data_IF_972249069984
#
_entry.id   IF_972249069984
#
_cell.length_a   1.000
_cell.length_b   1.000
_cell.length_c   1.000
_cell.angle_alpha   90.00
_cell.angle_beta   90.00
_cell.angle_gamma   90.00
#
_symmetry.space_group_name_H-M   'P 1'
#
loop_
_entity.id
_entity.type
_entity.pdbx_description
1 polymer ?
#
# COMPACT_ATOMS: atom_id res chain seq x y z
N UNK A 1 -27.45 -10.09 14.76
CA UNK A 1 -26.95 -9.78 13.49
C UNK A 1 -26.13 -8.37 12.86
N UNK A 2 -26.94 -7.69 13.63
CA UNK A 2 -25.96 -6.49 13.38
C UNK A 2 -24.67 -6.06 13.82
N UNK A 3 -24.10 -7.02 14.95
CA UNK A 3 -23.29 -6.64 15.57
C UNK A 3 -22.00 -7.27 14.84
N UNK A 4 -22.03 -8.27 14.39
CA UNK A 4 -21.19 -9.53 13.11
C UNK A 4 -20.54 -8.56 11.81
N UNK A 5 -21.79 -7.41 11.25
CA UNK A 5 -21.63 -6.70 10.05
C UNK A 5 -20.65 -5.73 10.80
N UNK A 6 -21.07 -5.51 11.72
CA UNK A 6 -20.22 -3.90 12.56
C UNK A 6 -18.81 -4.43 12.70
N UNK A 7 -18.25 -5.34 13.16
CA UNK A 7 -17.42 -5.95 13.50
C UNK A 7 -16.31 -6.19 12.57
N UNK A 8 -16.78 -6.80 11.16
CA UNK A 8 -16.24 -6.80 10.07
C UNK A 8 -15.78 -5.30 9.55
N UNK A 9 -17.19 -4.39 9.17
CA UNK A 9 -16.96 -3.15 8.84
C UNK A 9 -15.40 -2.55 9.38
N UNK A 10 -15.77 -2.68 10.80
CA UNK A 10 -14.74 -1.94 11.68
C UNK A 10 -13.09 -2.31 11.25
N UNK A 11 -12.85 -3.96 10.83
CA UNK A 11 -11.60 -4.47 10.21
C UNK A 11 -11.40 -3.80 8.85
N UNK A 12 -12.24 -3.72 8.02
CA UNK A 12 -12.37 -2.84 6.51
C UNK A 12 -11.94 -1.64 6.95
N UNK A 13 -11.90 -0.73 7.47
CA UNK A 13 -12.33 0.80 7.38
C UNK A 13 -10.66 0.57 8.24
N UNK A 14 -10.41 -0.19 9.25
CA UNK A 14 -8.90 -0.42 9.86
C UNK A 14 -8.01 -0.39 9.14
N UNK A 15 -8.13 -1.30 8.11
CA UNK A 15 -7.31 -1.61 6.63
C UNK A 15 -6.96 -0.51 5.75
N UNK A 16 -8.04 0.27 5.36
CA UNK A 16 -8.08 0.89 4.97
C UNK A 16 -6.90 2.03 5.28
N UNK A 17 -6.87 2.68 6.62
CA UNK A 17 -6.55 3.56 7.34
C UNK A 17 -5.18 3.24 7.70
N UNK A 18 -4.86 1.74 7.80
CA UNK A 18 -3.63 1.76 8.32
C UNK A 18 -2.58 1.43 7.03
N UNK A 19 -3.13 1.23 5.91
CA UNK A 19 -2.69 1.48 4.68
C UNK A 19 -2.57 2.82 4.28
N UNK A 20 -2.77 3.88 4.93
CA UNK A 20 -2.95 4.98 4.38
C UNK A 20 -2.76 6.07 5.91
N UNK A 21 -1.36 5.62 6.73
CA UNK A 21 -1.08 6.54 7.56
C UNK A 21 -1.00 8.07 7.53
N UNK A 22 -1.31 8.89 7.09
CA UNK A 22 -0.91 10.24 6.67
C UNK A 22 -2.57 10.56 7.18
N UNK A 23 -3.68 9.72 7.30
CA UNK A 23 -4.66 9.87 7.25
C UNK A 23 -5.82 9.88 6.20
N UNK A 24 -7.03 10.24 6.25
CA UNK A 24 -8.15 10.27 4.83
C UNK A 24 -9.03 10.89 5.86
N UNK A 25 -9.18 12.10 4.67
CA UNK A 25 -10.45 12.78 4.57
C UNK A 25 -12.00 11.71 4.44
N UNK A 26 -12.97 12.16 4.61
CA UNK A 26 -14.36 11.29 4.07
C UNK A 26 -14.42 10.65 3.19
N UNK A 27 -14.55 12.02 2.22
CA UNK A 27 -14.62 11.79 0.81
C UNK A 27 -13.07 10.88 0.14
N UNK A 28 -12.21 10.96 0.88
CA UNK A 28 -11.21 9.31 0.57
C UNK A 28 -11.51 8.27 1.34
N UNK A 29 -12.16 8.14 2.22
CA UNK A 29 -12.57 6.68 2.47
C UNK A 29 -13.44 6.35 2.17
N UNK A 30 -14.59 7.02 1.79
CA UNK A 30 -15.55 6.36 1.69
C UNK A 30 -15.27 6.20 -0.18
N UNK A 31 -14.73 6.57 -1.14
CA UNK A 31 -13.88 6.24 -2.08
C UNK A 31 -12.87 4.96 -2.16
N UNK A 32 -12.39 5.05 -1.80
CA UNK A 32 -11.30 3.46 -0.95
C UNK A 32 -11.88 2.95 -0.46
N UNK A 33 -12.86 2.86 0.19
CA UNK A 33 -13.78 1.63 0.73
C UNK A 33 -14.67 1.47 -0.33
N UNK A 34 -15.39 2.01 -1.42
CA UNK A 34 -15.86 1.60 -2.77
C UNK A 34 -15.27 0.72 -3.53
N UNK A 35 -13.65 1.12 -3.54
CA UNK A 35 -12.54 0.60 -4.63
C UNK A 35 -12.17 -0.69 -3.91
N UNK A 36 -12.27 -1.09 -2.77
CA UNK A 36 -11.97 -2.02 -1.30
C UNK A 36 -13.52 -2.97 -1.73
N UNK A 37 -14.28 -2.92 -2.20
CA UNK A 37 -15.49 -3.74 -1.46
C UNK A 37 -15.88 -3.75 -2.96
N UNK A 38 -15.75 -3.77 -4.23
CA UNK A 38 -16.20 -3.90 -5.56
C UNK A 38 -17.04 -2.70 -5.79
N UNK A 39 -16.82 -1.54 -5.64
CA UNK A 39 -18.08 -0.46 -5.73
C UNK A 39 -18.77 -0.38 -4.70
N UNK A 40 -18.81 -1.02 -3.93
CA UNK A 40 -20.23 -0.95 -2.76
C UNK A 40 -19.93 0.62 -1.75
N UNK A 41 -20.78 1.44 -1.66
CA UNK A 41 -20.72 2.16 -0.77
C UNK A 41 -21.11 1.75 0.72
N UNK A 42 -20.71 2.56 1.64
CA UNK A 42 -19.69 2.32 2.81
C UNK A 42 -21.70 2.61 3.40
N UNK A 43 -22.17 1.01 4.35
CA UNK A 43 -23.66 1.49 4.19
C UNK A 43 -23.89 1.88 6.15
N UNK A 44 -23.01 2.68 6.29
CA UNK A 44 -23.72 3.76 7.64
C UNK A 44 -24.84 3.60 7.95
N UNK A 45 -26.05 4.19 7.37
CA UNK A 45 -27.25 4.23 7.13
C UNK A 45 -27.76 2.47 7.75
N UNK A 46 -27.62 1.78 7.57
CA UNK A 46 -27.61 0.44 8.48
C UNK A 46 -27.83 0.29 9.48
N UNK A 47 -26.55 1.46 10.26
CA UNK A 47 -26.41 1.43 11.41
C UNK A 47 -27.13 2.67 12.38
N UNK A 48 -28.21 3.28 11.98
CA UNK A 48 -29.31 4.32 12.19
C UNK A 48 -28.35 5.43 12.27
N UNK A 49 -26.84 5.60 11.17
CA UNK A 49 -26.46 7.23 11.49
C UNK A 49 -27.11 7.94 10.07
N UNK A 50 -26.88 9.31 10.36
CA UNK A 50 -27.57 10.29 9.06
C UNK A 50 -26.60 10.60 8.14
N UNK A 51 -25.02 10.67 8.41
CA UNK A 51 -24.64 10.91 7.25
C UNK A 51 -23.00 10.24 8.12
N UNK A 52 -22.34 10.24 6.87
CA UNK A 52 -20.67 9.08 7.35
C UNK A 52 -20.29 9.63 8.09
N UNK A 53 -19.79 10.85 8.49
CA UNK A 53 -19.17 12.07 9.07
C UNK A 53 -19.60 10.91 10.70
N UNK A 54 -20.88 11.02 10.78
CA UNK A 54 -21.72 10.52 12.08
C UNK A 54 -21.55 9.00 12.59
N UNK A 55 -21.37 8.17 11.43
CA UNK A 55 -20.70 6.55 11.60
C UNK A 55 -19.58 7.07 12.12
N UNK A 56 -18.62 7.66 11.43
CA UNK A 56 -17.18 7.81 11.34
C UNK A 56 -16.72 7.94 13.00
N UNK A 57 -16.94 9.39 13.16
CA UNK A 57 -17.34 9.91 14.74
C UNK A 57 -17.70 8.62 15.72
N UNK A 58 -18.64 7.76 15.37
CA UNK A 58 -19.24 6.43 16.47
C UNK A 58 -18.53 5.77 16.33
N UNK A 59 -17.32 5.25 15.90
CA UNK A 59 -16.19 4.39 15.79
C UNK A 59 -15.22 4.69 16.49
N UNK A 60 -15.11 4.71 17.53
CA UNK A 60 -13.61 5.61 18.52
C UNK A 60 -13.13 5.25 18.93
N UNK A 61 -13.89 3.40 18.62
CA UNK A 61 -12.33 2.05 19.37
C UNK A 61 -11.67 2.23 17.86
N UNK A 62 -11.55 2.22 16.65
CA UNK A 62 -11.21 2.02 15.46
C UNK A 62 -10.35 3.44 14.90
N UNK A 63 -10.85 4.51 14.96
CA UNK A 63 -10.66 5.76 14.05
C UNK A 63 -10.41 6.98 14.94
N UNK A 64 -9.83 8.01 15.29
CA UNK A 64 -9.66 9.12 15.52
C UNK A 64 -9.60 10.11 14.60
N UNK A 65 -10.78 11.28 15.22
CA UNK A 65 -10.65 12.45 13.99
C UNK A 65 -9.71 13.51 14.76
N UNK A 66 -8.59 14.26 13.78
CA UNK A 66 -7.67 14.93 14.05
C UNK A 66 -8.09 16.60 13.41
N UNK A 67 -7.61 17.69 14.42
CA UNK A 67 -8.23 19.14 13.97
C UNK A 67 -8.16 19.29 12.57
N UNK A 68 -7.27 19.05 11.64
CA UNK A 68 -7.64 19.17 10.23
C UNK A 68 -8.76 18.50 9.29
N UNK A 69 -9.44 17.53 10.58
CA UNK A 69 -10.82 16.95 10.01
C UNK A 69 -10.07 15.31 9.32
N UNK A 70 -9.13 15.49 9.27
CA UNK A 70 -8.76 13.64 9.08
C UNK A 70 -8.67 12.65 9.74
N UNK A 71 -9.23 11.79 9.18
CA UNK A 71 -9.27 9.57 9.83
C UNK A 71 -7.89 9.37 10.08
N UNK A 72 -7.68 8.97 11.68
CA UNK A 72 -6.54 8.22 11.55
C UNK A 72 -7.04 7.10 12.24
N UNK A 73 -6.29 5.96 11.98
CA UNK A 73 -6.84 4.39 12.63
C UNK A 73 -6.28 4.91 14.64
N UNK A 74 -7.17 3.76 15.39
CA UNK A 74 -6.23 3.90 16.15
C UNK A 74 -5.06 2.23 16.55
N UNK A 75 -4.29 2.54 16.54
CA UNK A 75 -3.53 1.33 16.24
C UNK A 75 -3.03 0.44 17.80
N UNK A 76 -3.58 -0.61 17.34
CA UNK A 76 -3.55 -1.98 18.64
C UNK A 76 -2.16 -2.18 18.75
N UNK A 77 -1.77 -3.24 19.37
CA UNK A 77 -0.34 -3.75 19.27
C UNK A 77 -0.06 -4.52 18.23
N UNK A 78 -1.07 -5.72 17.75
CA UNK A 78 -1.22 -6.16 16.54
C UNK A 78 -0.83 -5.12 15.56
N UNK A 79 -1.65 -4.39 15.59
CA UNK A 79 -1.11 -3.62 14.10
C UNK A 79 0.22 -2.31 13.66
N UNK A 80 0.44 -2.17 15.38
CA UNK A 80 1.79 -1.48 15.87
C UNK A 80 2.77 -1.69 14.60
N UNK A 81 3.58 -2.56 14.24
CA UNK A 81 4.56 -3.38 13.53
C UNK A 81 4.03 -2.86 11.98
N UNK A 82 3.29 -3.20 11.62
CA UNK A 82 3.00 -3.16 10.43
C UNK A 82 2.62 -1.40 9.92
N UNK A 83 2.19 -0.57 10.73
CA UNK A 83 1.57 0.69 10.44
C UNK A 83 3.27 1.56 10.43
N UNK A 84 3.97 1.33 11.34
CA UNK A 84 5.21 2.13 11.65
C UNK A 84 6.25 1.44 10.33
N UNK A 85 6.13 0.39 9.92
CA UNK A 85 6.70 -0.12 8.39
C UNK A 85 6.22 0.81 6.99
N UNK A 86 4.86 0.91 7.42
CA UNK A 86 3.96 1.78 5.76
C UNK A 86 4.66 3.30 6.59
N UNK A 87 4.81 3.76 7.44
CA UNK A 87 4.80 5.26 7.64
C UNK A 87 6.12 5.54 6.99
N UNK A 88 7.13 4.10 7.76
CA UNK A 88 8.74 4.52 7.13
C UNK A 88 8.82 4.42 5.37
N UNK A 89 8.21 3.50 4.84
CA UNK A 89 7.91 3.59 3.55
C UNK A 89 7.65 4.79 2.88
N UNK A 90 6.71 5.18 3.41
CA UNK A 90 6.26 6.78 2.65
C UNK A 90 6.98 7.97 3.05
N UNK A 91 7.84 7.68 3.86
CA UNK A 91 8.98 8.97 3.80
C UNK A 91 9.88 8.65 2.90
N UNK A 92 10.67 7.58 2.65
CA UNK A 92 11.66 7.61 1.95
C UNK A 92 11.85 7.73 0.91
N UNK A 93 10.49 8.01 0.26
CA UNK A 93 10.44 8.02 -1.40
C UNK A 93 10.67 9.36 -1.24
N UNK A 94 10.91 10.59 -0.45
CA UNK A 94 11.85 12.36 -0.47
C UNK A 94 13.12 12.06 -0.29
N UNK A 95 14.18 11.73 -1.41
CA UNK A 95 15.69 12.41 -1.71
C UNK A 95 16.49 11.40 -2.38
N UNK A 96 16.20 11.13 -3.82
CA UNK A 96 17.09 10.85 -5.01
C UNK A 96 17.66 12.57 -4.96
N UNK A 97 18.63 13.09 -4.37
CA UNK A 97 20.00 14.43 -4.40
C UNK A 97 20.72 14.03 -5.69
N UNK A 98 19.91 14.18 -6.25
CA UNK A 98 21.03 14.05 -7.82
C UNK A 98 22.24 14.61 -7.81
N UNK A 99 23.12 13.95 -7.73
CA UNK A 99 24.71 14.58 -7.77
C UNK A 99 24.81 15.45 -8.85
N UNK A 100 25.30 16.72 -8.01
CA UNK A 100 25.65 18.09 -9.31
C UNK A 100 26.71 17.50 -9.76
N UNK A 101 26.47 17.27 -10.93
CA UNK A 101 27.85 16.91 -12.42
C UNK A 101 27.56 18.37 -12.88
N UNK A 102 29.24 19.30 -12.37
CA UNK A 102 29.42 19.85 -13.55
C UNK A 102 29.80 21.55 -12.99
N UNK A 103 30.54 21.84 -11.97
CA UNK A 103 31.31 22.67 -12.07
C UNK A 103 32.52 22.68 -13.00
N UNK A 104 32.82 22.99 -14.21
CA UNK A 104 33.98 23.06 -15.20
C UNK A 104 34.83 23.81 -14.13
N UNK A 105 35.52 23.48 -13.85
CA UNK A 105 36.98 24.21 -13.76
C UNK A 105 38.24 24.45 -15.08
N UNK A 106 38.15 25.54 -15.22
CA UNK A 106 39.13 25.79 -16.35
C UNK A 106 40.73 25.38 -16.59
N UNK A 107 40.80 24.33 -17.18
CA UNK A 107 42.23 23.72 -17.77
C UNK A 107 42.99 24.80 -17.91
N UNK A 108 44.52 24.67 -17.78
CA UNK A 108 45.45 25.59 -17.94
C UNK A 108 46.24 24.22 -19.33
N UNK A 109 46.18 25.17 -20.32
CA UNK A 109 47.22 25.04 -21.67
C UNK A 109 48.66 24.88 -21.35
N UNK A 110 49.53 23.75 -22.03
CA UNK A 110 50.39 23.93 -22.67
C UNK A 110 50.95 22.41 -23.21
N UNK A 111 51.71 22.38 -23.90
CA UNK A 111 52.66 21.30 -24.72
C UNK A 111 53.65 20.76 -24.33
N UNK A 112 54.23 19.47 -23.60
CA UNK A 112 55.49 19.50 -24.22
C UNK A 112 55.90 17.74 -24.13
N UNK A 113 56.70 17.13 -25.14
CA UNK A 113 57.14 15.55 -24.98
C UNK A 113 57.85 15.35 -24.11
N UNK A 114 57.77 14.13 -23.60
CA UNK A 114 59.34 12.56 -23.28
C UNK A 114 58.50 11.80 -22.47
N UNK A 115 58.86 10.25 -22.96
CA UNK A 115 59.74 9.38 -22.83
C UNK A 115 58.81 8.59 -21.44
N UNK A 116 57.89 7.75 -21.30
CA UNK A 116 58.35 6.17 -21.05
C UNK A 116 58.45 6.15 -19.45
N UNK A 117 57.51 5.41 -18.62
CA UNK A 117 58.36 4.09 -18.38
C UNK A 117 57.09 3.20 -17.69
N UNK A 118 57.23 1.79 -18.28
CA UNK A 118 56.01 0.99 -17.98
C UNK A 118 55.79 0.48 -16.68
N UNK A 119 54.49 0.35 -15.98
CA UNK A 119 54.44 -0.86 -15.15
C UNK A 119 52.68 -1.13 -14.88
N UNK A 120 52.24 -2.53 -14.95
CA UNK A 120 51.57 -3.40 -15.56
C UNK A 120 50.90 -3.35 -13.94
N UNK A 121 49.73 -3.21 -13.79
CA UNK A 121 48.58 -3.65 -13.13
C UNK A 121 47.42 -4.27 -13.05
N UNK A 122 47.15 -5.38 -12.59
CA UNK A 122 45.74 -6.16 -13.20
C UNK A 122 44.82 -5.99 -12.99
N UNK A 123 43.72 -5.69 -14.05
CA UNK A 123 42.49 -5.76 -14.23
C UNK A 123 41.44 -6.45 -13.57
N UNK A 124 41.40 -6.43 -12.28
CA UNK A 124 40.38 -6.68 -11.29
C UNK A 124 39.41 -6.26 -11.70
N UNK A 125 38.56 -6.85 -12.28
CA UNK A 125 37.13 -6.44 -12.55
C UNK A 125 36.56 -6.74 -10.80
N UNK A 126 36.06 -5.90 -10.40
CA UNK A 126 35.52 -5.85 -8.77
C UNK A 126 34.48 -6.78 -9.13
N UNK A 127 33.86 -7.94 -7.96
CA UNK A 127 32.50 -8.96 -8.28
C UNK A 127 31.66 -8.35 -7.88
N UNK A 128 31.52 -6.87 -7.29
CA UNK A 128 30.13 -6.16 -7.07
C UNK A 128 29.73 -6.09 -7.76
N UNK A 129 29.48 -5.95 -8.66
CA UNK A 129 28.56 -5.35 -9.99
C UNK A 129 27.73 -6.85 -10.47
N UNK A 130 28.78 -7.69 -10.85
CA UNK A 130 28.02 -9.32 -11.23
C UNK A 130 27.26 -9.44 -10.12
N UNK A 131 27.21 -9.37 -8.58
CA UNK A 131 26.34 -9.64 -7.58
C UNK A 131 25.19 -9.11 -7.70
N UNK A 132 25.15 -7.80 -8.03
CA UNK A 132 23.92 -7.36 -8.33
C UNK A 132 22.61 -7.17 -8.94
N UNK A 133 23.79 -8.32 -10.53
CA UNK A 133 22.41 -8.48 -11.58
C UNK A 133 21.79 -9.94 -11.33
N UNK A 134 22.41 -10.69 -10.76
CA UNK A 134 22.00 -11.70 -10.39
C UNK A 134 20.49 -11.92 -9.11
N UNK A 135 20.67 -10.94 -8.50
CA UNK A 135 19.22 -10.65 -7.13
C UNK A 135 18.00 -9.84 -7.97
N UNK A 136 18.43 -8.71 -9.16
CA UNK A 136 17.24 -8.64 -9.65
C UNK A 136 16.46 -9.40 -10.90
N UNK A 137 17.64 -10.86 -11.18
CA UNK A 137 17.08 -11.50 -12.20
C UNK A 137 15.90 -12.50 -11.79
N UNK A 138 16.11 -13.06 -10.52
CA UNK A 138 15.51 -14.13 -9.90
C UNK A 138 14.50 -13.17 -9.10
N UNK A 139 14.13 -12.04 -8.70
CA UNK A 139 12.89 -11.68 -8.64
C UNK A 139 11.66 -11.03 -9.72
N UNK A 140 12.21 -11.39 -10.78
CA UNK A 140 11.40 -11.27 -11.78
C UNK A 140 10.49 -11.87 -12.03
N UNK A 141 10.87 -13.22 -11.46
CA UNK A 141 10.38 -14.30 -12.31
C UNK A 141 8.90 -14.55 -11.59
N UNK A 142 9.33 -14.75 -10.01
CA UNK A 142 8.44 -14.85 -9.09
C UNK A 142 7.67 -13.67 -9.19
N UNK A 143 7.21 -13.59 -9.81
CA UNK A 143 6.07 -11.97 -10.02
C UNK A 143 5.25 -12.65 -10.87
N UNK A 144 5.31 -13.66 -11.44
CA UNK A 144 4.29 -13.94 -12.73
C UNK A 144 3.43 -14.82 -12.11
N UNK A 145 3.74 -15.95 -11.24
CA UNK A 145 3.37 -17.25 -10.49
C UNK A 145 2.46 -17.18 -9.33
N UNK A 146 2.46 -15.69 -8.53
CA UNK A 146 1.67 -15.45 -7.78
C UNK A 146 0.65 -14.95 -7.68
N UNK A 147 0.16 -14.26 -9.18
CA UNK A 147 -0.90 -13.42 -9.28
C UNK A 147 -1.98 -14.52 -9.51
N UNK A 148 -1.27 -15.86 -10.61
CA UNK A 148 -2.36 -16.73 -10.33
C UNK A 148 -3.44 -18.12 -9.45
N UNK A 149 -2.58 -17.53 -8.44
CA UNK A 149 -3.22 -18.40 -7.30
C UNK A 149 -3.87 -17.90 -6.17
N UNK A 150 -4.04 -16.75 -6.15
CA UNK A 150 -5.03 -16.24 -5.41
C UNK A 150 -6.48 -15.81 -5.40
N UNK A 151 -7.05 -15.76 -7.09
CA UNK A 151 -7.94 -15.24 -7.60
C UNK A 151 -9.42 -16.88 -6.99
N UNK A 152 -8.63 -18.35 -6.59
CA UNK A 152 -9.80 -18.97 -6.59
C UNK A 152 -10.21 -19.25 -5.02
N UNK A 153 -9.60 -18.40 -4.04
CA UNK A 153 -10.08 -18.56 -3.02
C UNK A 153 -11.27 -17.74 -2.32
N UNK A 154 -11.69 -16.56 -3.41
CA UNK A 154 -12.83 -15.93 -3.10
C UNK A 154 -13.82 -16.36 -3.58
N UNK A 155 -14.24 -17.34 -4.33
CA UNK A 155 -15.32 -17.72 -5.10
C UNK A 155 -15.77 -18.18 -4.56
N UNK A 156 -16.07 -19.12 -3.04
CA UNK A 156 -16.86 -20.20 -2.59
C UNK A 156 -18.00 -19.48 -1.72
N UNK A 157 -17.16 -18.45 -1.37
CA UNK A 157 -18.40 -18.06 -0.33
C UNK A 157 -19.33 -17.10 -1.01
N UNK A 158 -19.29 -16.33 -1.97
CA UNK A 158 -20.39 -16.15 -3.16
C UNK A 158 -21.79 -16.73 -3.92
N UNK A 159 -21.34 -18.17 -4.00
CA UNK A 159 -22.41 -19.47 -4.64
C UNK A 159 -23.28 -19.05 -3.22
N UNK A 160 -22.52 -19.65 -1.86
CA UNK A 160 -23.59 -20.20 -0.85
C UNK A 160 -24.48 -18.74 -0.53
N UNK A 161 -23.79 -17.49 -0.72
CA UNK A 161 -25.07 -16.28 -0.80
C UNK A 161 -25.85 -16.11 -1.59
N UNK A 162 -25.24 -16.29 -3.00
CA UNK A 162 -26.28 -16.38 -4.01
C UNK A 162 -27.29 -17.62 -4.38
N UNK A 163 -26.79 -18.60 -3.58
CA UNK A 163 -28.20 -19.81 -3.28
C UNK A 163 -29.03 -19.32 -2.14
N UNK A 164 -28.65 -18.74 -1.19
CA UNK A 164 -29.54 -18.63 -0.07
C UNK A 164 -30.43 -17.79 -0.44
N UNK A 165 -30.27 -16.12 -1.19
CA UNK A 165 -31.14 -15.18 -1.88
C UNK A 165 -32.18 -16.03 -2.83
N UNK A 166 -31.72 -16.68 -3.71
CA UNK A 166 -32.27 -17.31 -4.95
C UNK A 166 -33.58 -18.16 -3.79
N UNK A 167 -33.50 -19.06 -3.29
CA UNK A 167 -34.09 -19.90 -2.11
C UNK A 167 -35.26 -19.34 -1.54
N UNK A 168 -34.81 -17.89 -1.23
CA UNK A 168 -35.28 -16.68 -0.40
C UNK A 168 -36.68 -16.07 -1.03
N UNK A 169 -35.96 -16.03 -2.67
CA UNK A 169 -37.00 -15.16 -3.47
C UNK A 169 -38.00 -16.35 -4.25
N UNK A 170 -37.84 -17.89 -3.53
CA UNK A 170 -38.61 -18.64 -4.66
C UNK A 170 -39.68 -18.87 -3.12
N UNK A 171 -39.42 -18.56 -1.96
CA UNK A 171 -40.41 -18.88 -1.20
C UNK A 171 -41.27 -17.49 -1.01
N UNK A 172 -41.66 -16.76 -1.75
CA UNK A 172 -42.33 -15.48 -1.92
C UNK A 172 -43.03 -15.40 -3.04
N UNK A 173 -43.82 -16.77 -3.48
CA UNK A 173 -44.21 -16.78 -4.78
C UNK A 173 -45.33 -17.57 -4.89
N UNK A 174 -45.72 -17.76 -3.52
CA UNK A 174 -46.87 -18.82 -3.21
C UNK A 174 -47.97 -18.04 -2.48
#
# INVERSE_FOLDING_TARGET
>A
MTSLLLNNLKIEIRSLLVSSPTGLHEDELARDYALFNSQRSLPYQLFGCSTLTEFLESLTDVLHRSDDGMFHPIVDQSTEHIFKLVQQQRAKKKTIKKPLIGRKRPMPSSNTSSQRVHVTVDAKKSPTIVKQMRIIRENKVNKDEKSAVKFERIHVTNDLLQSLLRHFQQQQKY
#
